data_IF_951299936869
#
_entry.id   IF_951299936869
#
_cell.length_a   1.000
_cell.length_b   1.000
_cell.length_c   1.000
_cell.angle_alpha   90.00
_cell.angle_beta   90.00
_cell.angle_gamma   90.00
#
_symmetry.space_group_name_H-M   'P 1'
#
loop_
_entity.id
_entity.type
_entity.pdbx_description
1 polymer ?
#
# COMPACT_ATOMS: atom_id res chain seq x y z
N UNK A 1 -9.23 15.76 2.38
CA UNK A 1 -8.77 15.29 1.38
C UNK A 1 -8.93 16.44 -0.03
N UNK A 2 -10.23 16.72 -0.39
CA UNK A 2 -10.99 17.56 -1.37
C UNK A 2 -9.68 19.35 -0.97
N UNK A 3 -10.10 19.63 0.41
CA UNK A 3 -9.34 21.42 0.56
C UNK A 3 -8.40 20.82 -0.02
N UNK A 4 -7.02 19.73 0.59
CA UNK A 4 -5.65 19.74 0.27
C UNK A 4 -5.66 19.31 -1.42
N UNK A 5 -6.50 19.25 -1.85
CA UNK A 5 -6.15 19.07 -3.57
C UNK A 5 -6.63 19.71 -4.20
N UNK A 6 -7.09 21.00 -3.66
CA UNK A 6 -8.12 21.78 -4.72
C UNK A 6 -6.36 23.24 -4.77
N UNK A 7 -5.93 23.43 -4.29
CA UNK A 7 -4.47 23.94 -4.77
C UNK A 7 -3.78 23.25 -5.44
N UNK A 8 -4.18 22.11 -6.74
CA UNK A 8 -3.19 21.21 -7.28
C UNK A 8 -1.79 21.25 -6.52
N UNK A 9 -1.63 20.48 -5.36
CA UNK A 9 0.08 20.51 -4.64
C UNK A 9 0.63 19.68 -5.71
N UNK A 10 1.87 19.54 -5.25
CA UNK A 10 2.81 18.70 -5.98
C UNK A 10 3.25 17.22 -5.07
N UNK A 11 3.27 17.53 -3.92
CA UNK A 11 3.02 16.62 -2.71
C UNK A 11 1.89 16.85 -1.64
N UNK A 12 1.64 15.49 -1.48
CA UNK A 12 -0.01 15.50 -0.92
C UNK A 12 0.19 14.60 0.80
N UNK A 13 0.27 14.80 2.12
CA UNK A 13 1.22 14.28 3.22
C UNK A 13 -0.25 14.25 3.91
N UNK A 14 -0.74 12.73 3.98
CA UNK A 14 -1.88 11.94 4.68
C UNK A 14 -1.51 11.27 5.77
N UNK A 15 -1.92 11.91 6.84
CA UNK A 15 -2.01 11.24 8.47
C UNK A 15 -3.37 10.26 8.69
N UNK A 16 -3.27 8.77 8.82
CA UNK A 16 -4.38 7.83 9.05
C UNK A 16 -5.37 8.37 8.02
N UNK A 17 -5.49 8.87 7.22
CA UNK A 17 -6.77 9.23 6.15
C UNK A 17 -8.12 8.23 6.23
N UNK A 18 -8.04 6.93 6.77
CA UNK A 18 -8.76 5.81 6.66
C UNK A 18 -9.37 5.71 8.12
N UNK A 19 -8.92 6.47 9.19
CA UNK A 19 -9.17 6.39 10.32
C UNK A 19 -10.88 6.55 10.71
N UNK A 20 -11.23 5.61 11.31
CA UNK A 20 -12.84 5.50 11.62
C UNK A 20 -13.75 5.50 9.92
N UNK A 21 -13.50 4.75 9.02
CA UNK A 21 -13.87 4.30 7.76
C UNK A 21 -13.80 2.56 8.30
N UNK A 22 -15.27 2.13 7.52
CA UNK A 22 -15.80 0.70 7.48
C UNK A 22 -14.24 0.39 5.93
N UNK A 23 -14.26 -1.32 6.30
CA UNK A 23 -13.06 -1.62 5.45
C UNK A 23 -13.73 -1.45 3.85
N UNK A 24 -14.92 -1.46 3.49
CA UNK A 24 -15.15 -1.26 2.17
C UNK A 24 -14.76 0.18 1.78
N UNK A 25 -15.20 1.17 2.93
CA UNK A 25 -14.79 2.92 2.70
C UNK A 25 -13.11 2.68 2.34
N UNK A 26 -12.58 2.32 3.09
CA UNK A 26 -11.11 2.24 3.00
C UNK A 26 -10.58 1.83 1.99
N UNK A 27 -10.73 0.78 1.54
CA UNK A 27 -10.71 0.33 -0.43
C UNK A 27 -10.97 1.49 -1.31
N UNK A 28 -12.37 2.46 -0.92
CA UNK A 28 -13.12 2.91 -1.87
C UNK A 28 -12.46 4.30 -1.63
N UNK A 29 -11.77 4.89 -0.41
CA UNK A 29 -10.62 6.44 0.22
C UNK A 29 -9.51 5.75 -0.80
N UNK A 30 -8.43 4.84 -0.63
CA UNK A 30 -7.39 4.51 -0.99
C UNK A 30 -7.16 4.36 -2.35
N UNK A 31 -8.15 4.01 -3.23
CA UNK A 31 -8.18 4.30 -4.82
C UNK A 31 -8.90 5.43 -5.10
N UNK A 32 -9.34 6.00 -4.75
CA UNK A 32 -9.77 7.59 -4.58
C UNK A 32 -8.22 8.05 -4.49
N UNK A 33 -7.49 8.33 -3.24
CA UNK A 33 -6.44 8.85 -3.32
C UNK A 33 -5.44 8.44 -4.69
N UNK A 34 -5.52 7.09 -5.10
CA UNK A 34 -4.49 6.84 -5.63
C UNK A 34 -4.98 7.55 -7.41
N UNK A 35 -6.23 7.64 -7.53
CA UNK A 35 -6.45 7.87 -8.88
C UNK A 35 -6.48 9.59 -9.01
N UNK A 36 -6.40 9.97 -7.42
CA UNK A 36 -5.93 11.74 -7.49
C UNK A 36 -4.36 11.54 -7.52
N UNK A 37 -3.63 10.66 -7.15
CA UNK A 37 -2.08 10.68 -7.90
C UNK A 37 -1.80 10.75 -9.05
N UNK A 38 -2.35 9.85 -9.87
CA UNK A 38 -2.35 9.80 -10.76
C UNK A 38 -2.82 11.06 -12.03
N UNK A 39 -4.02 11.30 -11.52
CA UNK A 39 -4.47 12.24 -12.21
C UNK A 39 -4.06 14.05 -12.03
N UNK A 40 -3.19 14.47 -10.96
CA UNK A 40 -2.49 15.42 -10.79
C UNK A 40 -0.98 15.43 -11.24
N UNK A 41 -0.42 14.50 -11.12
CA UNK A 41 1.02 13.75 -10.96
C UNK A 41 1.10 14.52 -9.54
N UNK A 42 0.88 14.07 -8.81
CA UNK A 42 1.43 14.44 -7.52
C UNK A 42 1.83 12.88 -6.42
N UNK A 43 2.97 13.48 -5.65
CA UNK A 43 3.60 12.67 -4.91
C UNK A 43 2.43 12.49 -3.44
N UNK A 44 2.64 11.42 -3.02
CA UNK A 44 1.45 10.97 -1.81
C UNK A 44 2.91 10.76 -1.03
N UNK A 45 2.98 11.11 0.66
CA UNK A 45 3.28 10.69 1.38
C UNK A 45 2.19 10.18 2.90
N UNK A 46 1.92 8.73 2.51
CA UNK A 46 0.71 8.24 3.59
C UNK A 46 1.50 7.72 5.08
N UNK A 47 1.19 8.23 5.88
CA UNK A 47 1.42 7.86 7.16
C UNK A 47 -0.09 6.44 7.57
N UNK A 48 0.36 5.37 7.82
CA UNK A 48 -0.67 4.24 8.13
C UNK A 48 -0.41 3.60 9.27
N UNK A 49 -0.73 2.78 10.15
CA UNK A 49 -0.49 1.24 10.57
C UNK A 49 -1.18 0.03 10.20
N UNK A 50 -1.92 0.55 9.29
CA UNK A 50 -2.12 -0.57 8.24
C UNK A 50 -1.21 -1.02 6.92
N UNK A 51 -0.25 -2.63 7.62
CA UNK A 51 0.58 -2.84 6.86
C UNK A 51 -0.18 -3.19 5.40
N UNK A 52 -1.33 -4.04 5.26
CA UNK A 52 -1.44 -4.45 4.01
C UNK A 52 -2.02 -3.97 3.17
N UNK A 53 -2.41 -2.37 3.63
CA UNK A 53 -2.59 -1.73 2.52
C UNK A 53 -1.18 -1.01 2.36
N UNK A 54 -0.46 -0.70 3.16
CA UNK A 54 1.17 -0.03 2.71
C UNK A 54 1.82 -1.03 1.74
N UNK A 55 1.71 -2.51 1.89
CA UNK A 55 2.52 -3.16 1.30
C UNK A 55 2.13 -3.27 -0.25
N UNK A 56 0.84 -2.98 -0.65
CA UNK A 56 0.07 -3.50 -1.48
C UNK A 56 0.08 -2.31 -2.73
N UNK A 57 -0.19 -1.13 -2.17
CA UNK A 57 -0.31 -0.08 -2.58
C UNK A 57 0.59 1.20 -2.60
N UNK A 58 1.83 0.96 -2.04
CA UNK A 58 3.35 1.69 -2.22
C UNK A 58 4.26 1.33 -3.21
N UNK A 59 5.22 2.20 -3.54
CA UNK A 59 6.18 1.97 -4.41
C UNK A 59 7.06 1.99 -3.54
N UNK A 60 7.18 2.65 -2.64
CA UNK A 60 8.22 2.36 -1.09
C UNK A 60 8.03 3.16 -0.02
N UNK A 61 8.47 2.10 1.07
CA UNK A 61 7.66 2.11 2.23
C UNK A 61 9.29 2.44 3.20
N UNK A 62 8.68 3.11 4.76
CA UNK A 62 9.58 3.26 5.15
C UNK A 62 9.25 2.98 6.87
N UNK A 63 9.53 2.38 7.13
CA UNK A 63 9.16 1.59 8.99
C UNK A 63 10.01 2.39 10.06
N UNK A 64 9.12 2.92 10.56
CA UNK A 64 9.61 3.68 11.67
C UNK A 64 9.09 2.83 13.21
N UNK A 65 10.19 2.67 14.27
CA UNK A 65 9.84 2.38 15.78
C UNK A 65 11.12 3.12 16.49
N UNK A 66 10.61 4.35 16.91
CA UNK A 66 11.32 5.57 17.35
C UNK A 66 12.71 6.05 16.70
N UNK A 67 13.07 5.27 15.35
CA UNK A 67 14.19 5.31 14.25
C UNK A 67 13.74 4.94 13.01
N UNK A 68 14.64 5.36 12.06
CA UNK A 68 14.12 4.79 10.84
C UNK A 68 14.93 2.98 11.18
N UNK A 69 14.19 1.97 10.86
CA UNK A 69 14.28 0.34 11.00
C UNK A 69 14.62 -0.17 9.91
N UNK A 70 13.97 -0.25 8.91
CA UNK A 70 14.59 -0.17 7.17
C UNK A 70 13.28 0.44 6.10
N UNK A 71 13.94 0.61 4.94
CA UNK A 71 13.23 1.36 4.26
C UNK A 71 13.69 0.92 2.67
N UNK A 72 12.31 0.59 1.44
CA UNK A 72 12.92 0.65 0.63
C UNK A 72 11.50 -0.04 -0.48
N UNK A 73 11.44 -0.80 -1.11
CA UNK A 73 10.27 -1.45 -1.96
C UNK A 73 9.61 -2.24 -1.11
N UNK A 74 8.40 -2.30 -1.15
CA UNK A 74 7.13 -3.38 -0.50
C UNK A 74 7.67 -4.82 0.00
N UNK A 75 8.36 -5.42 -1.05
CA UNK A 75 9.07 -6.62 -1.37
C UNK A 75 10.52 -6.59 -0.92
N UNK A 76 11.31 -5.03 -0.42
CA UNK A 76 12.85 -5.59 -0.30
C UNK A 76 12.17 -5.31 1.11
N UNK A 77 11.48 -4.77 2.16
CA UNK A 77 10.84 -4.64 3.34
C UNK A 77 10.32 -5.56 4.13
N UNK A 78 9.22 -6.52 3.42
CA UNK A 78 9.33 -7.73 3.91
C UNK A 78 9.95 -8.51 4.08
N UNK A 79 11.20 -8.85 3.81
CA UNK A 79 12.02 -9.59 3.81
C UNK A 79 13.39 -8.95 4.97
N UNK A 80 13.33 -8.04 4.99
CA UNK A 80 13.91 -7.37 6.37
C UNK A 80 13.97 -8.07 7.64
N UNK A 81 14.98 -8.63 8.35
CA UNK A 81 15.16 -8.64 9.86
C UNK A 81 14.51 -7.62 10.97
N UNK A 82 14.75 -6.71 10.70
CA UNK A 82 13.71 -5.95 11.64
C UNK A 82 12.50 -6.08 11.35
N UNK A 83 11.86 -5.81 10.21
CA UNK A 83 10.83 -5.81 9.80
C UNK A 83 10.24 -7.32 10.48
N UNK A 84 10.65 -8.04 10.12
CA UNK A 84 10.05 -9.80 10.75
C UNK A 84 10.09 -9.84 12.15
N UNK A 85 11.41 -9.06 12.85
CA UNK A 85 10.98 -9.15 14.49
C UNK A 85 10.11 -8.31 15.31
N UNK A 86 9.62 -7.04 14.28
CA UNK A 86 8.64 -6.37 14.54
C UNK A 86 7.27 -6.81 14.85
N UNK A 87 7.28 -7.29 12.95
CA UNK A 87 5.80 -7.93 12.94
C UNK A 87 5.60 -9.48 12.62
N UNK A 88 6.77 -10.23 12.92
CA UNK A 88 6.59 -11.65 13.02
C UNK A 88 6.39 -12.33 11.71
N UNK A 89 6.84 -13.27 11.48
CA UNK A 89 7.31 -14.24 10.39
C UNK A 89 6.07 -15.03 9.97
N UNK A 90 4.74 -14.99 10.34
CA UNK A 90 3.51 -14.85 9.79
C UNK A 90 2.79 -14.41 8.95
N UNK A 91 3.59 -12.46 9.25
CA UNK A 91 2.71 -11.33 8.42
C UNK A 91 3.58 -11.21 7.83
N UNK A 92 5.09 -11.22 7.49
CA UNK A 92 6.14 -11.38 6.37
C UNK A 92 5.79 -12.23 5.15
N UNK A 93 5.71 -13.09 5.37
CA UNK A 93 5.12 -14.57 4.55
C UNK A 93 3.40 -14.22 3.84
N UNK A 94 2.79 -13.75 5.01
CA UNK A 94 1.06 -13.50 3.93
C UNK A 94 1.58 -12.77 3.33
N UNK A 95 2.42 -11.05 3.46
CA UNK A 95 2.72 -10.54 2.56
C UNK A 95 3.54 -10.48 1.75
N UNK A 96 4.37 -11.48 1.30
CA UNK A 96 5.13 -12.16 0.40
C UNK A 96 4.37 -13.19 -0.20
N UNK A 97 3.10 -13.31 -0.10
CA UNK A 97 2.27 -14.47 -0.88
C UNK A 97 1.43 -13.78 -1.23
N UNK A 98 1.08 -12.48 -0.82
CA UNK A 98 0.11 -11.80 -1.76
C UNK A 98 0.16 -10.54 -2.81
N UNK A 99 1.39 -11.44 -3.77
CA UNK A 99 1.42 -11.59 -5.18
C UNK A 99 0.78 -12.22 -5.83
N UNK A 100 -0.85 -11.61 -6.23
CA UNK A 100 -1.93 -12.11 -6.97
C UNK A 100 -0.95 -11.67 -8.22
N UNK A 101 0.03 -12.80 -8.89
CA UNK A 101 0.92 -12.86 -10.30
C UNK A 101 -0.29 -14.09 -10.73
N UNK A 102 -1.55 -13.40 -11.19
CA UNK A 102 -2.18 -14.16 -12.59
C UNK A 102 -1.04 -14.91 -13.51
N UNK A 103 -0.60 -15.73 -13.56
CA UNK A 103 -0.01 -16.08 -14.63
C UNK A 103 -1.12 -17.05 -15.50
N UNK A 104 -1.96 -16.90 -15.60
CA UNK A 104 -3.12 -18.00 -16.40
C UNK A 104 -3.97 -17.45 -16.89
N UNK A 105 -4.18 -17.33 -18.35
CA UNK A 105 -5.26 -17.06 -19.28
C UNK A 105 -6.46 -17.78 -18.77
N UNK A 106 -7.40 -17.04 -18.93
CA UNK A 106 -9.22 -17.63 -18.97
C UNK A 106 -9.59 -17.97 -20.21
N UNK A 107 -10.19 -18.93 -20.85
CA UNK A 107 -10.75 -19.47 -21.89
C UNK A 107 -12.62 -18.79 -21.71
N UNK A 108 -12.91 -18.14 -22.59
CA UNK A 108 -14.47 -18.05 -22.44
C UNK A 108 -15.40 -18.89 -21.50
N UNK A 109 -15.15 -19.84 -21.55
CA UNK A 109 -15.45 -20.67 -20.51
C UNK A 109 -15.44 -21.42 -19.14
N UNK A 110 -14.73 -20.11 -18.88
CA UNK A 110 -13.76 -19.95 -17.57
C UNK A 110 -12.68 -21.11 -16.95
N UNK A 111 -12.26 -21.66 -18.00
CA UNK A 111 -11.22 -23.01 -17.42
C UNK A 111 -9.77 -22.04 -17.91
N UNK A 112 -8.55 -22.82 -16.63
CA UNK A 112 -7.28 -21.65 -17.32
C UNK A 112 -6.35 -22.46 -17.84
N UNK A 113 -5.77 -21.53 -19.16
CA UNK A 113 -5.27 -21.98 -20.02
C UNK A 113 -3.39 -21.09 -19.89
N UNK A 114 -3.12 -21.87 -19.48
CA UNK A 114 -1.34 -22.40 -19.64
C UNK A 114 -0.65 -21.36 -20.70
#
# INVERSE_FOLDING_TARGET
IARAIAKKPELLVLDEPVQGVDFNGEIALYNLIKNISDTLNCGILLISHDIHFVMSSTDHVICLNGHVCCSGTPSYVAKNPAYIELFGEHTASVLSLYKHQHEHSHSIDGSIVE
#
